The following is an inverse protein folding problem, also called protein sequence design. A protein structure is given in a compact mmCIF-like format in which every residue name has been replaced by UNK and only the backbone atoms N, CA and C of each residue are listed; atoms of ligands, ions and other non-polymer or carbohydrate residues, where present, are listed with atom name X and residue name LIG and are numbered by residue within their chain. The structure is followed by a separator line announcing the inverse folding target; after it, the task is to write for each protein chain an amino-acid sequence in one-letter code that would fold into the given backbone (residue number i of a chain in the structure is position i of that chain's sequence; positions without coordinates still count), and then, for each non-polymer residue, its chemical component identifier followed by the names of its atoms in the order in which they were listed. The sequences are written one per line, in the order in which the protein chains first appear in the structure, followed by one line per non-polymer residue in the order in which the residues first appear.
data_IF_804401538782
#
_entry.id   IF_804401538782
#
_cell.length_a   1.000
_cell.length_b   1.000
_cell.length_c   1.000
_cell.angle_alpha   90.00
_cell.angle_beta   90.00
_cell.angle_gamma   90.00
#
_symmetry.space_group_name_H-M   'P 1'
#
loop_
_entity.id
_entity.type
_entity.pdbx_description
1 polymer ?
#
# COMPACT_ATOMS: atom_id res chain seq x y z
N UNK A 1 -18.21 4.01 -0.22
CA UNK A 1 -16.12 3.45 -0.34
C UNK A 1 -16.07 3.77 0.71
N UNK A 2 -15.21 2.14 0.82
CA UNK A 2 -14.67 1.59 2.36
C UNK A 2 -13.39 1.95 2.52
N UNK A 3 -13.60 2.82 3.77
CA UNK A 3 -12.31 2.96 4.41
C UNK A 3 -11.46 2.19 4.68
N UNK A 4 -10.28 1.56 3.96
CA UNK A 4 -9.26 0.79 4.18
C UNK A 4 -8.86 1.21 5.50
N UNK A 5 -9.38 0.78 6.48
CA UNK A 5 -8.19 1.18 7.76
C UNK A 5 -7.45 -0.58 8.27
N UNK A 6 -6.46 -0.71 7.92
CA UNK A 6 -6.05 -1.90 8.66
C UNK A 6 -6.50 -2.17 9.65
N UNK A 7 -7.37 -2.71 10.14
CA UNK A 7 -8.07 -3.14 11.48
C UNK A 7 -7.57 -4.68 11.66
N UNK A 8 -6.27 -4.90 11.95
CA UNK A 8 -6.55 -6.79 12.54
C UNK A 8 -5.07 -7.19 11.12
N UNK A 9 -4.71 -6.53 10.48
CA UNK A 9 -3.96 -7.44 9.52
C UNK A 9 -2.47 -6.84 9.15
N UNK A 10 -2.01 -7.76 9.30
CA UNK A 10 -0.28 -8.16 8.83
C UNK A 10 0.18 -7.04 7.76
N UNK A 11 0.24 -5.75 8.01
CA UNK A 11 1.37 -5.19 7.32
C UNK A 11 2.41 -5.63 6.63
N UNK A 12 2.75 -6.14 5.27
CA UNK A 12 3.70 -7.11 4.86
C UNK A 12 5.10 -5.92 4.57
N UNK A 13 4.58 -4.34 3.50
CA UNK A 13 5.08 -3.78 3.23
C UNK A 13 4.77 -2.48 3.46
N UNK A 14 5.67 -1.08 3.73
CA UNK A 14 5.30 -0.27 3.90
C UNK A 14 6.85 0.53 2.81
N UNK A 15 6.58 1.90 1.90
CA UNK A 15 7.38 2.54 1.42
C UNK A 15 6.71 4.06 1.49
N UNK A 16 7.74 4.79 2.10
CA UNK A 16 7.69 6.26 1.89
C UNK A 16 8.21 7.18 0.65
N UNK A 17 7.01 8.09 0.19
CA UNK A 17 7.26 8.94 -0.50
C UNK A 17 8.63 9.86 -0.53
N UNK A 18 9.19 10.67 -1.24
CA UNK A 18 10.44 11.28 -1.25
C UNK A 18 10.26 12.13 -0.64
N UNK A 19 8.68 13.21 -1.02
CA UNK A 19 8.27 13.98 -0.57
C UNK A 19 7.64 14.12 0.61
N UNK A 20 7.86 12.84 1.32
CA UNK A 20 7.38 12.60 2.78
C UNK A 20 6.16 12.68 3.13
N UNK A 21 5.06 13.14 1.85
CA UNK A 21 3.66 13.55 2.08
C UNK A 21 2.64 12.33 2.17
N UNK A 22 3.35 11.40 1.75
CA UNK A 22 2.58 9.71 1.24
C UNK A 22 3.41 8.50 1.99
N UNK A 23 2.72 7.71 2.08
CA UNK A 23 3.12 6.16 2.77
C UNK A 23 1.93 5.26 2.10
N UNK A 24 2.87 4.68 1.11
CA UNK A 24 1.79 3.01 0.62
C UNK A 24 2.07 1.71 1.65
N UNK A 25 1.37 1.33 1.40
CA UNK A 25 0.98 0.10 2.42
C UNK A 25 0.40 -0.92 1.91
N UNK A 26 1.23 -2.26 2.04
CA UNK A 26 0.54 -3.31 0.89
C UNK A 26 0.43 -4.29 2.45
N UNK A 27 -0.91 -5.44 1.61
CA UNK A 27 -1.28 -6.25 3.25
C UNK A 27 -1.06 -7.68 2.11
N UNK A 28 -1.44 -9.01 2.67
CA UNK A 28 -0.96 -10.18 2.58
C UNK A 28 -2.90 -10.86 2.32
N UNK A 29 -3.49 -10.00 1.74
CA UNK A 29 -4.93 -9.98 1.38
C UNK A 29 -4.64 -9.16 -0.37
N UNK A 30 -4.13 -8.52 -0.17
CA UNK A 30 -3.52 -7.71 -1.80
C UNK A 30 -4.61 -6.79 -1.73
N UNK A 31 -4.50 -5.65 -0.37
CA UNK A 31 -5.04 -4.67 -0.49
C UNK A 31 -3.39 -3.57 -0.38
N UNK A 32 -3.55 -2.69 -1.12
CA UNK A 32 -2.68 -1.71 -1.85
C UNK A 32 -3.32 0.12 -0.89
N UNK A 33 -2.91 0.48 -0.30
CA UNK A 33 -3.43 1.84 0.27
C UNK A 33 -2.29 2.83 0.39
N UNK A 34 -2.91 3.79 0.07
CA UNK A 34 -1.94 5.38 0.08
C UNK A 34 -2.97 6.00 1.41
N UNK A 35 -2.04 6.51 2.51
CA UNK A 35 -1.97 7.05 3.46
C UNK A 35 -1.41 8.37 3.89
N UNK A 36 -2.11 9.39 3.99
CA UNK A 36 -0.93 10.60 4.87
C UNK A 36 0.18 10.41 5.51
N UNK A 37 1.73 11.12 4.85
CA UNK A 37 2.27 10.51 6.82
C UNK A 37 2.06 11.56 7.64
N UNK A 38 1.48 12.38 7.34
CA UNK A 38 1.18 13.64 8.57
C UNK A 38 0.38 13.07 9.71
N UNK A 39 -1.01 12.45 9.42
CA UNK A 39 -2.05 12.52 9.67
C UNK A 39 -2.62 10.68 10.18
N UNK A 40 -1.54 9.78 9.29
CA UNK A 40 -1.79 8.51 9.00
C UNK A 40 -3.27 8.47 8.47
N UNK A 41 -3.96 9.29 7.83
CA UNK A 41 -5.39 9.15 7.18
C UNK A 41 -5.46 8.90 6.30
N UNK A 42 -6.10 7.50 5.99
CA UNK A 42 -6.25 7.28 4.46
C UNK A 42 -6.85 8.51 3.54
N UNK A 43 -5.52 8.62 2.40
CA UNK A 43 -5.93 9.34 1.13
C UNK A 43 -6.61 8.33 -0.20
N UNK A 44 -6.02 7.34 -0.27
CA UNK A 44 -6.61 6.24 -1.75
C UNK A 44 -6.47 4.77 -1.13
N UNK A 45 -7.82 3.70 -1.56
CA UNK A 45 -7.60 2.83 -1.73
C UNK A 45 -7.39 1.82 -3.01
N UNK A 46 -6.42 0.96 -3.38
CA UNK A 46 -6.31 0.24 -4.54
C UNK A 46 -7.31 -0.94 -4.88
N UNK A 47 -7.81 -1.22 -5.38
CA UNK A 47 -8.74 -2.35 -5.91
C UNK A 47 -7.46 -3.40 -5.59
N UNK A 48 -8.40 -4.41 -4.53
CA UNK A 48 -8.04 -5.63 -4.21
C UNK A 48 -7.24 -6.29 -4.82
N UNK A 49 -6.17 -6.89 -5.52
CA UNK A 49 -5.13 -8.03 -6.35
C UNK A 49 -5.35 -9.59 -5.22
N UNK A 50 -5.69 -10.57 -6.04
CA UNK A 50 -6.07 -11.97 -5.83
C UNK A 50 -5.01 -12.47 -5.25
N UNK A 51 -3.56 -11.50 -4.82
CA UNK A 51 -2.22 -12.43 -4.72
C UNK A 51 -1.90 -11.35 -3.32
N UNK A 52 -0.88 -12.20 -2.66
CA UNK A 52 -0.18 -11.39 -1.26
C UNK A 52 0.92 -10.48 -1.80
N UNK A 53 0.86 -8.67 -1.64
CA UNK A 53 1.87 -7.79 -1.61
C UNK A 53 3.19 -8.38 -0.62
N UNK A 54 4.19 -8.19 -1.61
CA UNK A 54 5.48 -8.73 -0.88
C UNK A 54 6.59 -7.48 -1.21
N UNK A 55 6.52 -6.72 -1.86
CA UNK A 55 7.22 -5.61 -1.79
C UNK A 55 6.62 -4.53 -2.66
N UNK A 56 7.01 -3.66 -1.96
CA UNK A 56 6.57 -2.16 -2.85
C UNK A 56 7.85 -1.60 -3.10
N UNK A 57 7.31 -0.89 -4.35
CA UNK A 57 8.56 0.67 -4.45
C UNK A 57 8.13 1.57 -5.44
N UNK A 58 8.51 2.65 -5.08
CA UNK A 58 8.12 3.93 -5.85
C UNK A 58 8.75 4.06 -6.90
N UNK A 59 8.24 4.83 -7.98
CA UNK A 59 9.08 5.16 -9.33
C UNK A 59 10.04 5.97 -9.00
N UNK A 60 11.06 6.76 -9.62
CA UNK A 60 12.00 8.16 -9.48
C UNK A 60 11.13 9.52 -9.40
N UNK A 61 9.78 9.55 -10.31
CA UNK A 61 8.78 10.37 -10.52
C UNK A 61 7.84 10.33 -9.75
N UNK A 62 7.77 9.44 -8.43
CA UNK A 62 6.79 9.69 -7.57
C UNK A 62 5.57 9.03 -7.95
N UNK A 63 5.13 8.77 -9.61
CA UNK A 63 3.86 8.64 -9.76
C UNK A 63 3.13 7.11 -9.88
N UNK A 64 4.26 6.31 -9.75
CA UNK A 64 3.88 4.98 -9.77
C UNK A 64 4.58 3.86 -8.90
N UNK A 65 3.81 2.99 -8.28
CA UNK A 65 4.58 2.14 -7.68
C UNK A 65 4.40 0.45 -8.03
N UNK A 66 5.10 0.16 -7.81
CA UNK A 66 5.74 -1.17 -8.37
C UNK A 66 5.49 -2.19 -7.18
N UNK A 67 4.90 -3.22 -7.14
CA UNK A 67 4.32 -4.57 -6.73
C UNK A 67 4.61 -5.91 -6.86
N UNK A 68 5.25 -6.94 -5.94
CA UNK A 68 5.86 -7.76 -5.98
C UNK A 68 4.32 -8.55 -5.27
N UNK A 69 4.08 -10.03 -6.19
CA UNK A 69 2.76 -10.73 -5.94
C UNK A 69 3.11 -12.36 -5.66
N UNK A 70 2.72 -12.52 -4.43
CA UNK A 70 2.82 -14.03 -4.86
C UNK A 70 1.51 -14.63 -4.44
N UNK A 71 1.11 -15.84 -5.63
CA UNK A 71 -0.33 -16.31 -5.76
C UNK A 71 -0.20 -17.23 -4.32
N UNK A 72 -1.04 -17.52 -4.15
CA UNK A 72 -2.22 -18.15 -2.75
C UNK A 72 -2.33 -19.81 -3.44
N UNK A 73 -1.21 -20.67 -3.60
CA UNK A 73 -1.61 -21.67 -3.82
C UNK A 73 -2.46 -22.28 -3.37
#
# INVERSE_FOLDING_TARGET
MRQAIFEDETVQNMVLNADSQYTVIGDDRGFVQLIRAHDLQPAYAYPQCDASIRSLSITRDQKHFIDNFKNKI
#
